data_IF_984782237286
#
_entry.id   IF_984782237286
#
_cell.length_a   1.000
_cell.length_b   1.000
_cell.length_c   1.000
_cell.angle_alpha   90.00
_cell.angle_beta   90.00
_cell.angle_gamma   90.00
#
_symmetry.space_group_name_H-M   'P 1'
#
loop_
_entity.id
_entity.type
_entity.pdbx_description
1 polymer ?
#
# COMPACT_ATOMS: atom_id res chain seq x y z
N UNK A 1 31.58 -2.32 -2.98
CA UNK A 1 30.40 -2.50 -3.69
C UNK A 1 29.96 -4.42 -3.42
N UNK A 2 29.48 -5.11 -2.33
CA UNK A 2 28.94 -6.11 -2.49
C UNK A 2 28.03 -6.46 -3.30
N UNK A 3 28.10 -7.59 -4.59
CA UNK A 3 26.92 -8.03 -5.45
C UNK A 3 25.98 -8.88 -4.68
N UNK A 4 25.27 -7.63 -4.55
CA UNK A 4 23.62 -8.78 -3.80
C UNK A 4 23.04 -9.89 -4.33
N UNK A 5 23.73 -10.41 -5.33
CA UNK A 5 23.13 -11.39 -6.17
C UNK A 5 23.55 -13.04 -5.16
N UNK A 6 24.36 -12.70 -4.10
CA UNK A 6 25.43 -14.00 -3.54
C UNK A 6 24.38 -15.02 -2.83
N UNK A 7 23.48 -14.34 -2.09
CA UNK A 7 22.44 -14.75 -1.38
C UNK A 7 21.36 -14.83 -1.51
N UNK A 8 20.36 -14.91 -2.35
CA UNK A 8 19.00 -14.55 -2.48
C UNK A 8 18.04 -14.92 -1.37
N UNK A 9 18.30 -16.53 -0.90
CA UNK A 9 16.94 -16.93 -0.02
C UNK A 9 17.57 -16.15 1.23
N UNK A 10 18.85 -15.51 1.54
CA UNK A 10 19.27 -14.88 3.53
C UNK A 10 18.81 -13.41 3.23
N UNK A 11 18.62 -12.76 1.81
CA UNK A 11 17.91 -11.26 2.12
C UNK A 11 16.56 -11.51 2.42
N UNK A 12 16.05 -12.41 1.24
CA UNK A 12 14.45 -12.87 1.57
C UNK A 12 13.76 -12.66 2.94
N UNK A 13 14.68 -13.44 3.65
CA UNK A 13 14.61 -14.20 5.17
C UNK A 13 14.56 -12.77 5.77
N UNK A 14 15.63 -12.21 5.55
CA UNK A 14 16.15 -11.04 6.25
C UNK A 14 14.67 -10.07 5.76
N UNK A 15 14.27 -9.61 5.07
CA UNK A 15 13.62 -8.71 4.47
C UNK A 15 11.95 -9.27 5.17
N UNK A 16 11.82 -10.62 4.98
CA UNK A 16 10.59 -10.89 5.65
C UNK A 16 10.32 -10.69 7.20
N UNK A 17 11.66 -11.02 7.98
CA UNK A 17 11.76 -10.99 9.15
C UNK A 17 12.03 -9.58 9.56
N UNK A 18 12.53 -8.68 9.18
CA UNK A 18 12.25 -7.15 9.29
C UNK A 18 10.58 -6.78 9.46
N UNK A 19 9.96 -7.65 7.99
CA UNK A 19 8.61 -7.19 7.79
C UNK A 19 7.65 -7.29 8.83
N UNK A 20 7.72 -8.68 9.06
CA UNK A 20 7.36 -9.23 10.73
C UNK A 20 7.08 -8.40 11.62
N UNK A 21 8.73 -8.16 11.91
CA UNK A 21 8.85 -7.15 13.18
C UNK A 21 8.13 -6.09 13.16
N UNK A 22 8.01 -5.31 11.83
CA UNK A 22 7.09 -3.74 11.76
C UNK A 22 5.64 -4.27 12.40
N UNK A 23 5.29 -5.24 11.34
CA UNK A 23 3.90 -5.31 11.64
C UNK A 23 3.43 -5.53 13.03
N UNK A 24 4.46 -6.64 13.66
CA UNK A 24 4.24 -6.74 15.29
C UNK A 24 4.56 -5.81 16.10
N UNK A 25 5.21 -4.53 15.77
CA UNK A 25 5.43 -3.10 16.63
C UNK A 25 4.29 -2.09 16.15
N UNK A 26 3.55 -2.51 14.69
CA UNK A 26 2.58 -1.65 14.34
C UNK A 26 1.52 -2.07 15.21
N UNK A 27 1.33 -3.67 14.98
CA UNK A 27 0.15 -3.98 16.53
C UNK A 27 0.12 -3.36 17.60
N UNK A 28 1.22 -3.18 17.94
CA UNK A 28 1.21 -2.91 19.46
C UNK A 28 0.91 -1.35 19.42
N UNK A 29 1.62 -0.59 18.59
CA UNK A 29 1.20 0.86 18.03
C UNK A 29 -0.19 1.41 18.06
N UNK A 30 -0.74 0.38 17.33
CA UNK A 30 -2.19 0.42 17.53
C UNK A 30 -3.38 0.38 18.52
N UNK A 31 -2.81 0.20 19.45
CA UNK A 31 -2.91 0.07 20.78
C UNK A 31 -4.23 0.11 21.17
N UNK A 32 -4.83 -0.85 21.10
CA UNK A 32 -6.39 -1.14 21.64
C UNK A 32 -6.63 -1.78 22.73
N UNK A 33 -5.17 -1.74 24.17
CA UNK A 33 -5.20 -1.68 25.25
C UNK A 33 -4.68 -1.00 25.96
N UNK A 34 -5.46 -0.31 27.06
CA UNK A 34 -5.87 0.83 27.56
C UNK A 34 -4.54 0.91 28.86
N UNK A 35 -3.41 -0.29 28.92
CA UNK A 35 -2.49 -0.60 29.39
C UNK A 35 -1.05 -0.10 29.19
N UNK A 36 -0.90 0.94 27.82
CA UNK A 36 -0.12 0.95 27.15
C UNK A 36 0.57 2.30 27.02
N UNK A 37 1.55 2.73 27.89
CA UNK A 37 1.41 4.34 27.93
C UNK A 37 2.25 5.15 27.01
N UNK A 38 1.79 6.35 26.76
CA UNK A 38 2.18 7.56 25.34
C UNK A 38 3.70 6.89 24.56
N UNK A 39 4.94 6.91 25.60
CA UNK A 39 6.22 7.00 25.75
C UNK A 39 6.36 5.51 24.71
N UNK A 40 5.99 4.32 25.30
CA UNK A 40 5.74 2.79 24.64
C UNK A 40 5.21 2.77 23.14
N UNK A 41 4.11 3.61 22.76
CA UNK A 41 3.54 3.74 21.73
C UNK A 41 3.97 4.49 20.62
N UNK A 42 4.44 5.74 21.34
CA UNK A 42 5.48 6.34 20.26
C UNK A 42 6.67 5.31 19.71
N UNK A 43 7.14 4.72 21.18
CA UNK A 43 8.38 3.86 20.63
C UNK A 43 8.62 2.94 19.42
N UNK A 44 6.97 2.04 19.78
CA UNK A 44 6.39 1.08 18.80
C UNK A 44 6.36 1.78 17.31
N UNK A 45 5.52 2.84 17.39
CA UNK A 45 5.73 3.43 15.94
C UNK A 45 7.14 3.44 15.44
N UNK A 46 8.02 3.98 15.74
CA UNK A 46 9.41 4.58 15.70
C UNK A 46 10.09 3.11 14.89
N UNK A 47 9.66 1.97 16.13
CA UNK A 47 10.59 0.20 15.47
C UNK A 47 9.77 -0.22 14.52
N UNK A 48 8.32 0.07 14.13
CA UNK A 48 7.90 -0.22 13.16
C UNK A 48 8.27 0.44 11.82
N UNK A 49 8.39 1.61 11.95
CA UNK A 49 9.09 2.25 10.79
C UNK A 49 10.07 1.99 10.29
N UNK A 50 11.15 2.03 11.14
CA UNK A 50 12.74 1.36 11.37
C UNK A 50 12.49 0.06 10.25
N UNK A 51 11.73 -1.26 11.17
CA UNK A 51 11.61 -2.46 10.63
C UNK A 51 11.42 -2.49 9.16
N UNK A 52 9.79 -1.52 8.69
CA UNK A 52 9.29 -1.74 7.55
C UNK A 52 10.52 -0.95 6.44
N UNK A 53 11.01 -0.05 6.40
CA UNK A 53 12.63 1.21 6.06
C UNK A 53 13.41 -0.37 5.56
N UNK A 54 13.94 -1.13 6.84
CA UNK A 54 14.82 -2.15 6.50
C UNK A 54 14.25 -3.45 5.81
N UNK A 55 12.93 -3.72 6.13
CA UNK A 55 12.53 -4.79 4.90
C UNK A 55 12.39 -4.04 3.34
N UNK A 56 11.90 -2.97 3.20
CA UNK A 56 11.98 -2.72 1.97
C UNK A 56 13.53 -2.60 1.50
N UNK A 57 14.46 -2.19 1.98
CA UNK A 57 15.93 -2.53 1.22
C UNK A 57 16.55 -3.90 0.91
N UNK A 58 15.77 -4.57 1.67
CA UNK A 58 16.14 -6.34 1.37
C UNK A 58 14.75 -6.60 0.19
N UNK A 59 13.69 -6.13 -0.19
CA UNK A 59 13.06 -6.01 -1.55
C UNK A 59 13.56 -5.64 -2.52
N UNK A 60 13.66 -6.62 -3.80
CA UNK A 60 13.91 -6.20 -4.66
C UNK A 60 13.00 -6.02 -5.92
N UNK A 61 11.96 -4.75 -6.88
CA UNK A 61 10.74 -5.21 -7.06
C UNK A 61 10.39 -5.98 -8.10
N UNK A 62 11.35 -6.46 -9.21
CA UNK A 62 11.79 -7.84 -9.87
C UNK A 62 11.35 -9.14 -9.34
N UNK A 63 11.72 -9.33 -7.96
CA UNK A 63 11.69 -10.28 -7.79
C UNK A 63 10.49 -10.50 -6.50
N UNK A 64 10.07 -9.63 -5.57
CA UNK A 64 9.10 -9.17 -4.25
C UNK A 64 8.36 -8.47 -4.52
N UNK A 65 7.51 -8.13 -5.92
CA UNK A 65 6.65 -7.12 -6.10
C UNK A 65 5.35 -7.00 -5.24
N UNK A 66 4.77 -8.34 -5.08
CA UNK A 66 3.77 -8.15 -3.99
C UNK A 66 4.62 -7.94 -2.32
N UNK A 67 5.00 -8.36 -2.02
CA UNK A 67 5.74 -7.88 -0.98
C UNK A 67 6.50 -6.79 -0.56
N UNK A 68 6.59 -5.76 -1.45
CA UNK A 68 6.45 -4.30 -1.38
C UNK A 68 5.27 -3.80 -1.34
N UNK A 69 4.52 -4.15 -1.94
CA UNK A 69 3.12 -3.74 -2.40
C UNK A 69 2.25 -3.82 -0.82
N UNK A 70 2.65 -4.73 -0.38
CA UNK A 70 2.09 -4.84 1.29
C UNK A 70 2.80 -4.32 2.32
N UNK A 71 4.02 -4.24 1.82
CA UNK A 71 4.89 -3.27 2.77
C UNK A 71 4.61 -2.07 3.07
N UNK A 72 4.17 -1.23 1.71
CA UNK A 72 3.94 -0.12 1.31
C UNK A 72 3.05 0.30 1.65
N UNK A 73 1.49 -0.50 1.93
CA UNK A 73 0.37 -0.68 2.71
C UNK A 73 0.47 -0.09 3.74
N UNK A 74 0.80 -1.37 4.25
CA UNK A 74 0.98 -1.71 5.79
C UNK A 74 1.96 -0.08 6.44
N UNK A 75 2.72 0.36 5.78
CA UNK A 75 3.41 1.55 6.33
C UNK A 75 2.25 2.62 6.14
N UNK A 76 2.05 2.94 4.83
CA UNK A 76 1.08 3.94 4.77
C UNK A 76 -0.48 4.27 5.41
N UNK A 77 -0.71 2.97 6.17
CA UNK A 77 -1.92 2.71 7.13
C UNK A 77 -0.84 3.13 8.15
N UNK A 78 0.15 2.45 8.84
CA UNK A 78 1.04 3.19 10.00
C UNK A 78 0.94 4.59 10.26
N UNK A 79 1.21 5.39 9.12
CA UNK A 79 1.30 7.35 8.80
C UNK A 79 -0.11 7.66 9.08
N UNK A 80 -0.99 6.69 8.29
CA UNK A 80 -2.37 7.69 8.55
C UNK A 80 -3.14 7.27 10.01
N UNK A 81 -3.02 6.43 11.01
CA UNK A 81 -3.03 6.59 12.43
C UNK A 81 -2.19 7.31 12.99
N UNK A 82 -0.95 8.04 13.12
CA UNK A 82 -0.30 8.55 13.22
C UNK A 82 -0.68 10.11 13.02
N UNK A 83 -1.04 10.38 11.88
CA UNK A 83 -2.68 11.51 11.35
C UNK A 83 -3.30 11.87 12.35
N UNK A 84 -4.00 10.68 12.59
CA UNK A 84 -5.44 10.73 13.21
C UNK A 84 -5.06 10.68 14.65
N UNK A 85 -4.37 10.60 15.43
CA UNK A 85 -3.62 10.53 16.60
C UNK A 85 -2.82 11.62 16.91
N UNK A 86 -2.33 12.49 15.87
CA UNK A 86 -1.60 13.55 16.30
C UNK A 86 -1.97 14.69 16.62
N UNK A 87 -1.58 15.80 17.13
CA UNK A 87 -2.17 17.07 17.79
C UNK A 87 -1.15 18.02 16.66
N UNK A 88 -2.18 18.92 16.48
CA UNK A 88 -1.79 19.94 15.09
C UNK A 88 -2.01 19.84 13.95
N UNK A 89 -2.57 20.59 13.37
CA UNK A 89 -2.62 20.18 11.73
C UNK A 89 -1.39 20.09 10.79
N UNK A 90 -0.65 20.63 10.98
CA UNK A 90 0.78 20.53 10.32
C UNK A 90 1.40 19.13 10.39
N UNK A 91 1.89 18.70 11.49
CA UNK A 91 1.91 17.48 11.99
C UNK A 91 1.10 16.19 10.99
N UNK A 92 -0.55 16.29 11.15
CA UNK A 92 -1.26 15.56 10.52
C UNK A 92 -1.02 15.47 9.09
N UNK A 93 -0.31 16.91 8.27
CA UNK A 93 -0.31 16.74 7.16
C UNK A 93 0.93 16.28 6.43
N UNK A 94 2.31 16.12 7.34
CA UNK A 94 3.26 15.70 7.19
C UNK A 94 3.50 14.42 7.38
N UNK A 95 2.47 14.07 8.32
CA UNK A 95 2.33 12.19 8.29
C UNK A 95 1.32 11.87 6.69
N UNK A 96 0.40 12.63 6.54
CA UNK A 96 -0.64 12.21 5.15
C UNK A 96 0.28 12.09 4.06
N UNK A 97 1.33 12.82 4.26
CA UNK A 97 2.56 13.35 2.94
C UNK A 97 3.09 12.01 2.93
N UNK A 98 3.51 11.77 3.86
CA UNK A 98 4.54 10.27 4.40
C UNK A 98 3.76 9.37 3.68
N UNK A 99 2.03 9.12 4.01
CA UNK A 99 1.96 8.23 3.82
C UNK A 99 1.22 8.05 2.27
N UNK A 100 1.16 9.08 1.92
CA UNK A 100 1.19 9.35 0.05
C UNK A 100 2.08 8.97 -0.65
N UNK A 101 3.23 9.40 0.10
CA UNK A 101 4.92 8.86 -0.47
C UNK A 101 5.13 7.74 -0.74
N UNK A 102 4.52 6.79 0.56
CA UNK A 102 4.63 5.25 0.53
C UNK A 102 3.65 4.79 -0.51
N UNK A 103 2.37 5.10 -1.00
CA UNK A 103 1.73 5.03 -1.70
C UNK A 103 2.11 5.26 -3.21
N UNK A 104 2.86 6.35 -3.48
CA UNK A 104 3.08 6.46 -4.62
C UNK A 104 4.49 5.22 -5.07
N UNK A 105 5.36 4.79 -3.74
CA UNK A 105 6.23 3.99 -4.58
C UNK A 105 5.52 2.92 -4.90
N UNK A 106 4.70 2.57 -4.38
CA UNK A 106 4.14 1.48 -4.63
C UNK A 106 4.28 1.14 -6.73
N UNK A 107 4.25 2.24 -7.19
CA UNK A 107 4.34 2.50 -8.75
C UNK A 107 5.05 1.40 -9.08
N UNK A 108 6.22 1.22 -8.91
CA UNK A 108 7.70 0.57 -9.42
C UNK A 108 7.45 -0.89 -9.43
N UNK A 109 6.57 -0.94 -7.93
CA UNK A 109 6.25 -2.76 -7.82
C UNK A 109 5.39 -3.19 -8.77
N UNK A 110 4.63 -2.24 -8.69
CA UNK A 110 3.34 -2.50 -9.72
C UNK A 110 3.76 -2.83 -11.36
N UNK A 111 4.82 -2.45 -11.99
CA UNK A 111 5.19 -2.35 -12.93
C UNK A 111 5.56 -3.96 -13.03
N UNK A 112 6.02 -4.52 -12.00
CA UNK A 112 6.37 -5.94 -11.87
C UNK A 112 5.69 -6.73 -11.49
N UNK A 113 4.61 -6.50 -10.52
CA UNK A 113 3.27 -6.82 -10.00
C UNK A 113 2.19 -7.57 -11.22
N UNK A 114 2.84 -8.53 -12.13
CA UNK A 114 1.82 -9.65 -13.18
C UNK A 114 0.96 -10.19 -12.35
N UNK A 115 -0.37 -9.81 -12.10
CA UNK A 115 -1.53 -11.18 -11.41
C UNK A 115 -1.12 -12.29 -12.42
N UNK A 116 -0.11 -13.16 -11.76
CA UNK A 116 0.10 -14.70 -12.19
C UNK A 116 -1.27 -15.01 -12.39
N UNK A 117 -1.55 -15.22 -13.51
CA UNK A 117 -2.76 -15.90 -13.92
C UNK A 117 -2.27 -17.61 -13.85
N UNK A 118 -2.89 -18.31 -12.55
CA UNK A 118 -2.24 -19.37 -12.40
C UNK A 118 -3.16 -20.35 -13.29
N UNK A 119 -2.16 -21.14 -14.54
CA UNK A 119 -2.71 -21.60 -15.60
C UNK A 119 -3.05 -22.98 -14.73
N UNK A 120 -4.40 -23.02 -14.86
CA UNK A 120 -4.93 -24.61 -14.73
C UNK A 120 -4.59 -25.50 -16.30
N UNK A 121 -3.44 -26.52 -15.98
CA UNK A 121 -3.68 -27.23 -16.64
C UNK A 121 -2.35 -28.32 -16.06
N UNK A 122 -2.32 -29.14 -15.63
CA UNK A 122 -2.29 -30.41 -15.75
C UNK A 122 -3.31 -31.34 -14.63
N UNK A 123 -4.07 -32.18 -15.78
CA UNK A 123 -4.30 -33.74 -15.66
C UNK A 123 -3.46 -34.46 -15.66
N UNK A 124 -3.10 -34.88 -14.11
CA UNK A 124 -2.53 -35.98 -14.10
C UNK A 124 -3.80 -37.11 -14.22
N UNK A 125 -3.37 -37.90 -15.60
CA UNK A 125 -4.48 -39.15 -15.00
C UNK A 125 -4.00 -39.89 -14.10
N UNK A 126 -5.28 -40.65 -13.39
CA UNK A 126 -5.59 -42.13 -12.63
C UNK A 126 -6.28 -42.12 -12.24
N UNK A 127 -7.73 -43.00 -12.49
CA UNK A 127 -8.43 -43.71 -12.32
C UNK A 127 -8.82 -44.46 -10.58
N UNK A 128 -10.15 -44.18 -10.88
CA UNK A 128 -11.31 -45.30 -10.52
C UNK A 128 -12.53 -44.79 -10.58
N UNK A 129 -13.83 -45.37 -10.83
CA UNK A 129 -14.97 -45.14 -11.07
C UNK A 129 -15.66 -45.33 -9.93
N UNK A 130 -16.78 -44.40 -8.93
CA UNK A 130 -17.81 -45.33 -9.55
C UNK A 130 -19.34 -44.13 -9.97
N UNK A 131 -20.01 -44.40 -10.74
CA UNK A 131 -21.24 -43.88 -10.65
C UNK A 131 -22.40 -43.60 -10.00
N UNK A 132 -23.03 -42.36 -9.39
CA UNK A 132 -24.23 -42.25 -9.91
C UNK A 132 -25.01 -40.68 -9.83
N UNK A 133 -25.21 -40.27 -10.71
CA UNK A 133 -26.74 -39.62 -10.97
C UNK A 133 -26.67 -38.29 -10.33
N UNK A 134 -27.29 -37.81 -11.51
CA UNK A 134 -27.04 -35.91 -11.74
C UNK A 134 -28.61 -35.87 -11.18
N UNK A 135 -28.21 -34.88 -9.94
CA UNK A 135 -29.98 -33.47 -10.02
C UNK A 135 -28.99 -32.14 -10.01
N UNK A 136 -29.50 -31.75 -11.04
CA UNK A 136 -29.55 -29.90 -11.18
C UNK A 136 -29.92 -28.82 -10.22
N UNK A 137 -28.38 -28.57 -9.17
CA UNK A 137 -28.47 -27.13 -8.63
C UNK A 137 -27.80 -25.91 -9.19
N UNK A 138 -28.06 -25.36 -10.27
CA UNK A 138 -27.70 -23.90 -10.92
C UNK A 138 -27.27 -23.60 -9.38
N UNK A 139 -26.10 -23.29 -8.63
CA UNK A 139 -25.12 -22.18 -8.22
C UNK A 139 -24.44 -21.46 -8.68
N UNK A 140 -24.82 -20.93 -8.84
CA UNK A 140 -23.99 -19.58 -9.64
C UNK A 140 -22.53 -19.67 -9.20
N UNK A 141 -21.43 -20.28 -9.69
CA UNK A 141 -20.08 -20.62 -9.25
C UNK A 141 -19.72 -18.63 -8.82
N UNK A 142 -19.84 -18.06 -8.19
CA UNK A 142 -19.02 -17.18 -7.85
C UNK A 142 -17.60 -17.38 -8.12
N UNK A 143 -16.92 -16.83 -8.74
CA UNK A 143 -15.46 -16.73 -9.47
C UNK A 143 -14.55 -16.52 -8.25
N UNK A 144 -13.49 -17.37 -7.86
CA UNK A 144 -13.26 -16.43 -6.23
C UNK A 144 -12.12 -15.19 -7.24
N UNK A 145 -12.10 -14.30 -6.70
CA UNK A 145 -11.84 -12.77 -7.15
C UNK A 145 -10.49 -12.83 -6.62
N UNK A 146 -9.38 -12.89 -8.07
CA UNK A 146 -8.11 -13.51 -7.78
C UNK A 146 -7.50 -12.58 -6.90
N UNK A 147 -6.56 -13.25 -5.95
CA UNK A 147 -6.04 -12.09 -4.63
C UNK A 147 -4.90 -11.11 -5.32
N UNK A 148 -4.67 -10.80 -6.25
CA UNK A 148 -3.95 -9.53 -7.49
C UNK A 148 -5.34 -8.72 -7.59
N UNK A 149 -6.09 -8.78 -7.34
CA UNK A 149 -7.44 -7.78 -7.38
C UNK A 149 -7.93 -7.15 -6.43
N UNK A 150 -7.79 -8.02 -5.10
CA UNK A 150 -7.91 -7.35 -3.82
C UNK A 150 -6.99 -6.27 -3.41
N UNK A 151 -5.09 -6.64 -3.42
CA UNK A 151 -4.23 -5.82 -3.29
C UNK A 151 -4.66 -4.33 -4.02
N UNK A 152 -4.94 -4.66 -5.34
CA UNK A 152 -4.74 -3.70 -6.09
C UNK A 152 -6.09 -2.36 -6.00
N UNK A 153 -6.85 -3.12 -5.90
CA UNK A 153 -8.60 -2.73 -5.18
C UNK A 153 -8.27 -1.66 -3.90
N UNK A 154 -7.50 -2.41 -2.76
CA UNK A 154 -7.48 -1.87 -1.65
C UNK A 154 -5.96 -0.94 -1.60
N UNK A 155 -5.36 -0.72 -2.81
CA UNK A 155 -4.24 0.34 -2.73
C UNK A 155 -4.96 1.55 -3.30
N UNK A 156 -6.02 1.48 -4.37
CA UNK A 156 -6.66 2.36 -5.02
C UNK A 156 -7.81 3.09 -3.76
N UNK A 157 -8.36 1.94 -2.86
CA UNK A 157 -9.17 2.72 -1.93
C UNK A 157 -8.30 3.92 -0.79
N UNK A 158 -7.22 3.23 -0.64
CA UNK A 158 -6.11 3.69 0.33
C UNK A 158 -5.32 5.34 -0.08
N UNK A 159 -4.96 5.43 -1.51
CA UNK A 159 -5.25 6.36 -2.13
C UNK A 159 -5.96 7.69 -2.07
N UNK A 160 -6.97 6.97 -2.70
CA UNK A 160 -8.22 8.01 -2.31
C UNK A 160 -8.48 8.66 -0.96
N UNK A 161 -8.41 7.45 0.03
CA UNK A 161 -8.50 7.90 1.50
C UNK A 161 -7.53 8.89 1.88
N UNK A 162 -6.79 8.46 1.33
CA UNK A 162 -4.80 9.74 2.28
C UNK A 162 -5.37 10.94 1.23
N UNK A 163 -5.64 11.25 0.29
CA UNK A 163 -5.80 12.30 -0.59
C UNK A 163 -7.13 12.97 -0.32
N UNK A 164 -8.41 12.44 -0.07
CA UNK A 164 -9.33 12.80 0.84
C UNK A 164 -8.88 13.64 1.93
N UNK A 165 -8.47 12.84 3.42
CA UNK A 165 -7.43 13.18 3.90
C UNK A 165 -6.94 14.53 4.50
N UNK A 166 -5.95 14.25 3.50
CA UNK A 166 -4.95 15.45 3.17
C UNK A 166 -5.82 16.84 2.18
N UNK A 167 -6.51 16.39 1.66
CA UNK A 167 -7.50 17.99 1.20
C UNK A 167 -8.15 18.61 2.09
N UNK A 168 -9.14 17.76 2.79
CA UNK A 168 -9.81 17.98 4.44
C UNK A 168 -8.98 18.93 5.43
N UNK A 169 -7.74 18.05 5.90
CA UNK A 169 -6.90 18.37 6.94
C UNK A 169 -6.11 19.88 6.01
N UNK A 170 -5.74 19.94 5.22
CA UNK A 170 -5.14 21.44 4.29
C UNK A 170 -6.06 22.17 4.28
N UNK A 171 -7.60 22.67 4.42
CA UNK A 171 -8.73 23.04 4.60
C UNK A 171 -9.11 23.64 5.75
N UNK A 172 -8.66 22.90 6.88
CA UNK A 172 -8.86 23.22 8.28
C UNK A 172 -8.06 24.18 8.52
N UNK A 173 -6.97 24.44 8.17
CA UNK A 173 -5.52 25.26 8.01
C UNK A 173 -6.03 26.83 7.41
N UNK A 174 -6.59 27.65 8.19
CA UNK A 174 -6.56 29.21 8.53
C UNK A 174 -5.56 29.86 7.96
N UNK A 175 -4.87 29.24 8.84
CA UNK A 175 -3.25 30.49 8.54
C UNK A 175 -2.31 29.91 7.14
N UNK A 176 -2.95 28.92 6.12
CA UNK A 176 -1.64 28.59 4.76
C UNK A 176 -2.26 29.61 4.23
N UNK A 177 -1.66 30.65 3.59
CA UNK A 177 -1.85 31.30 2.34
C UNK A 177 -2.52 30.42 1.10
N UNK A 178 -3.01 30.58 1.01
CA UNK A 178 -3.45 30.02 -0.47
C UNK A 178 -2.76 28.86 -0.76
N UNK A 179 -2.12 27.88 -0.32
CA UNK A 179 -0.85 27.26 -0.49
C UNK A 179 -0.86 26.50 -1.61
N UNK A 180 0.35 26.58 -2.94
CA UNK A 180 0.44 25.83 -3.83
C UNK A 180 -0.12 24.08 -3.53
N UNK A 181 0.24 23.79 -2.08
CA UNK A 181 -0.22 22.30 -1.28
C UNK A 181 -1.45 22.11 -1.43
N UNK A 182 -2.48 22.90 -1.41
CA UNK A 182 -3.84 22.53 -1.03
C UNK A 182 -4.55 22.19 -2.88
N UNK A 183 -3.90 23.23 -3.47
CA UNK A 183 -4.34 22.94 -5.12
C UNK A 183 -3.62 21.81 -5.39
N UNK A 184 -2.65 21.02 -5.39
CA UNK A 184 -2.46 19.76 -5.75
C UNK A 184 -2.92 18.75 -4.71
N UNK A 185 -3.06 18.64 -4.08
CA UNK A 185 -4.20 17.83 -2.78
C UNK A 185 -5.50 17.65 -3.94
N UNK A 186 -6.16 18.50 -3.99
CA UNK A 186 -7.26 18.95 -5.08
C UNK A 186 -6.90 18.10 -6.12
N UNK A 187 -5.95 18.58 -6.74
CA UNK A 187 -5.60 18.16 -8.39
C UNK A 187 -5.16 16.66 -8.56
N UNK A 188 -4.70 16.40 -7.45
CA UNK A 188 -4.18 15.00 -7.46
C UNK A 188 -5.44 14.01 -6.89
N UNK A 189 -6.20 14.62 -6.28
CA UNK A 189 -7.78 13.95 -5.66
C UNK A 189 -8.16 13.26 -6.74
N UNK A 190 -8.85 14.44 -7.64
CA UNK A 190 -9.35 14.85 -8.80
C UNK A 190 -8.84 13.69 -10.11
N UNK A 191 -7.63 13.84 -10.12
CA UNK A 191 -7.10 12.79 -11.20
C UNK A 191 -7.00 11.52 -10.63
N UNK A 192 -7.17 11.18 -9.53
CA UNK A 192 -7.24 9.95 -8.93
C UNK A 192 -8.76 9.56 -9.08
N UNK A 193 -9.61 10.14 -8.55
CA UNK A 193 -11.09 10.13 -9.06
C UNK A 193 -11.64 10.07 -10.27
N UNK A 194 -11.11 10.43 -11.40
CA UNK A 194 -11.03 10.46 -13.05
C UNK A 194 -10.84 8.99 -12.98
N UNK A 195 -9.12 8.72 -12.84
CA UNK A 195 -9.08 7.29 -13.31
C UNK A 195 -9.90 6.21 -12.98
N UNK A 196 -10.14 6.55 -11.56
CA UNK A 196 -11.28 5.08 -10.53
C UNK A 196 -12.32 5.18 -11.44
N UNK A 197 -12.77 6.14 -12.38
CA UNK A 197 -14.53 6.00 -12.69
C UNK A 197 -14.29 5.18 -14.27
N UNK A 198 -13.17 5.37 -14.87
CA UNK A 198 -12.42 4.88 -16.02
C UNK A 198 -12.80 3.09 -16.00
N UNK A 199 -13.64 2.50 -16.56
CA UNK A 199 -13.96 1.27 -17.05
C UNK A 199 -12.30 0.87 -17.78
N UNK A 200 -11.24 1.71 -18.34
CA UNK A 200 -10.21 1.30 -18.62
C UNK A 200 -8.97 1.67 -17.36
N UNK A 201 -9.08 2.12 -17.03
CA UNK A 201 -8.12 3.07 -15.43
C UNK A 201 -7.38 2.04 -15.23
N UNK A 202 -6.26 1.32 -15.45
CA UNK A 202 -5.22 0.71 -14.19
C UNK A 202 -5.00 1.29 -12.60
N UNK A 203 -4.57 0.90 -11.81
CA UNK A 203 -4.26 1.08 -10.42
C UNK A 203 -2.95 1.92 -10.64
N UNK A 204 -2.57 1.47 -11.59
CA UNK A 204 -0.69 2.19 -12.04
C UNK A 204 -1.10 3.35 -12.45
N UNK A 205 -1.87 3.44 -13.73
CA UNK A 205 -1.99 4.81 -14.33
C UNK A 205 -2.88 6.16 -13.07
N UNK A 206 -3.42 5.44 -12.27
CA UNK A 206 -4.09 6.28 -10.93
C UNK A 206 -3.40 6.84 -10.62
N UNK A 207 -2.02 5.99 -9.91
CA UNK A 207 -1.15 5.61 -9.43
C UNK A 207 0.04 7.08 -9.90
N UNK A 208 0.41 7.10 -11.28
CA UNK A 208 1.61 7.80 -11.89
C UNK A 208 0.58 9.06 -12.18
N UNK A 209 -0.87 9.32 -12.21
CA UNK A 209 -1.58 10.59 -12.44
C UNK A 209 -1.71 11.20 -11.48
N UNK A 210 -1.22 11.15 -9.92
CA UNK A 210 -1.26 11.43 -8.97
C UNK A 210 0.20 11.67 -8.88
N UNK A 211 1.26 11.23 -9.07
CA UNK A 211 2.69 11.50 -9.07
C UNK A 211 3.13 12.59 -10.01
N UNK A 212 2.47 12.54 -11.33
CA UNK A 212 2.75 13.69 -12.01
C UNK A 212 1.94 15.18 -11.84
N UNK A 213 0.78 14.88 -11.03
CA UNK A 213 -0.09 16.14 -10.19
C UNK A 213 0.71 16.73 -9.68
N UNK A 214 1.59 15.54 -8.57
CA UNK A 214 2.36 16.20 -7.69
C UNK A 214 3.65 16.83 -7.98
N UNK A 215 4.47 16.49 -8.74
CA UNK A 215 5.42 16.71 -9.42
C UNK A 215 4.98 18.17 -10.40
N UNK A 216 4.22 18.68 -10.78
CA UNK A 216 3.96 19.47 -11.50
C UNK A 216 3.43 20.75 -10.54
N UNK A 217 2.99 20.47 -8.47
CA UNK A 217 2.78 21.34 -8.09
C UNK A 217 3.64 21.77 -7.01
N UNK A 218 4.79 20.72 -6.53
CA UNK A 218 5.60 20.86 -5.59
C UNK A 218 6.88 21.18 -6.39
N UNK A 219 7.34 21.44 -7.73
CA UNK A 219 8.76 21.57 -7.98
C UNK A 219 9.76 20.76 -7.94
N UNK A 220 9.48 20.03 -6.46
CA UNK A 220 10.50 19.19 -5.52
C UNK A 220 9.98 17.74 -5.92
N UNK A 221 10.27 16.98 -6.36
CA UNK A 221 11.14 15.63 -5.71
C UNK A 221 12.46 15.26 -6.01
N UNK A 222 13.27 15.48 -5.26
CA UNK A 222 14.83 14.80 -6.17
C UNK A 222 14.40 13.10 -5.86
N UNK A 223 15.21 12.33 -6.91
CA UNK A 223 15.61 10.95 -7.06
C UNK A 223 15.88 10.65 -6.39
#
# INVERSE_FOLDING_TARGET
MFCLCRFPVIHQLAGESHYRLGCLYQKTACGRSSSCSAQKLKHSRSQAEKHFNKAFQYYLPEHHAKEILRLLLDKSTLFELQAQQGQGVRLQLKLLESALSSLLQCQTALCHYQPCHEHETQPVESQQETKEEVEEGRRSEERPESGGDALTSLLLTRLLAVLKQLVSTAMKKSDLPKSSSLAGYKAMYAAALRGSQSRSGTVSEQIQGARVCLETVTGLWPD
#
